data_IF_269036147545
#
_entry.id   IF_269036147545
#
_cell.length_a   1.000
_cell.length_b   1.000
_cell.length_c   1.000
_cell.angle_alpha   90.00
_cell.angle_beta   90.00
_cell.angle_gamma   90.00
#
_symmetry.space_group_name_H-M   'P 1'
#
loop_
_entity.id
_entity.type
_entity.pdbx_description
1 polymer ?
#
# COMPACT_ATOMS: atom_id res chain seq x y z
N UNK A 1 -32.95 -29.93 47.67
CA UNK A 1 -31.78 -31.11 47.00
C UNK A 1 -32.62 -29.64 45.38
N UNK A 2 -31.19 -28.63 45.33
CA UNK A 2 -31.67 -27.28 44.19
C UNK A 2 -29.67 -26.77 43.85
N UNK A 3 -29.11 -27.72 43.34
CA UNK A 3 -27.76 -26.96 42.20
C UNK A 3 -27.66 -28.16 41.68
N UNK A 4 -27.81 -28.24 40.36
CA UNK A 4 -27.82 -28.37 38.98
C UNK A 4 -27.39 -27.32 37.72
N UNK A 5 -28.18 -26.60 37.60
CA UNK A 5 -28.49 -25.54 37.10
C UNK A 5 -27.29 -24.63 36.71
N UNK A 6 -26.68 -24.45 37.96
CA UNK A 6 -25.32 -23.15 38.04
C UNK A 6 -24.57 -23.93 37.25
N UNK A 7 -24.01 -25.12 37.65
CA UNK A 7 -23.04 -26.01 36.66
C UNK A 7 -22.98 -25.83 35.40
N UNK A 8 -24.23 -25.92 34.51
CA UNK A 8 -24.80 -26.07 33.75
C UNK A 8 -23.97 -24.78 32.74
N UNK A 9 -24.54 -23.74 33.16
CA UNK A 9 -24.45 -22.46 32.68
C UNK A 9 -22.77 -21.87 33.30
N UNK A 10 -22.48 -22.19 33.90
CA UNK A 10 -20.81 -22.45 33.80
C UNK A 10 -19.78 -22.98 32.86
N UNK A 11 -20.42 -24.14 32.42
CA UNK A 11 -19.59 -25.04 31.48
C UNK A 11 -20.17 -24.66 30.35
N UNK A 12 -21.38 -23.95 30.01
CA UNK A 12 -21.54 -23.41 28.69
C UNK A 12 -20.95 -21.75 28.59
N UNK A 13 -20.73 -21.01 29.59
CA UNK A 13 -20.21 -20.07 29.56
C UNK A 13 -18.31 -20.14 29.07
N UNK A 14 -17.51 -21.52 29.73
CA UNK A 14 -16.71 -21.79 29.63
C UNK A 14 -16.15 -22.12 28.26
N UNK A 15 -17.31 -23.10 27.39
CA UNK A 15 -16.96 -23.27 26.33
C UNK A 15 -17.17 -22.30 25.19
N UNK A 16 -18.07 -21.36 25.37
CA UNK A 16 -18.19 -20.03 25.08
C UNK A 16 -16.76 -19.29 24.37
N UNK A 17 -16.46 -18.95 25.90
CA UNK A 17 -14.57 -18.51 25.88
C UNK A 17 -14.10 -19.18 25.10
N UNK A 18 -13.73 -20.43 25.11
CA UNK A 18 -12.67 -21.41 24.70
C UNK A 18 -13.52 -21.54 22.85
N UNK A 19 -14.20 -21.30 22.51
CA UNK A 19 -14.66 -21.03 21.04
C UNK A 19 -14.49 -19.64 20.29
N UNK A 20 -14.36 -18.42 21.71
CA UNK A 20 -14.04 -17.07 20.85
C UNK A 20 -12.49 -16.62 21.44
N UNK A 21 -12.09 -17.88 21.44
CA UNK A 21 -10.13 -17.37 21.24
C UNK A 21 -10.05 -16.68 19.89
N UNK A 22 -9.66 -15.40 19.97
CA UNK A 22 -8.96 -15.15 18.46
C UNK A 22 -8.09 -15.90 18.00
N UNK A 23 -8.48 -16.46 16.69
CA UNK A 23 -7.26 -17.44 16.21
C UNK A 23 -6.03 -16.79 15.73
N UNK A 24 -5.10 -16.98 16.87
CA UNK A 24 -3.98 -16.27 16.84
C UNK A 24 -3.32 -16.45 15.11
N UNK A 25 -3.15 -15.88 14.36
CA UNK A 25 -2.55 -16.13 13.59
C UNK A 25 -1.03 -16.78 13.51
N UNK A 26 -0.95 -18.33 12.71
CA UNK A 26 0.11 -19.29 12.93
C UNK A 26 1.46 -18.42 12.94
N UNK A 27 2.15 -18.37 14.37
CA UNK A 27 3.37 -17.72 14.03
C UNK A 27 4.25 -17.71 13.03
N UNK A 28 4.26 -17.24 12.35
CA UNK A 28 5.45 -17.30 10.95
C UNK A 28 6.71 -17.55 11.48
N UNK A 29 6.75 -18.68 11.28
CA UNK A 29 8.28 -19.17 11.64
C UNK A 29 9.37 -18.05 11.58
N UNK A 30 10.10 -17.79 13.42
CA UNK A 30 10.98 -16.83 13.77
C UNK A 30 12.31 -17.44 13.06
N UNK A 31 12.53 -18.31 12.09
CA UNK A 31 14.23 -18.10 11.40
C UNK A 31 13.89 -16.93 10.27
N UNK A 32 14.64 -16.25 10.85
CA UNK A 32 15.32 -15.15 9.47
C UNK A 32 15.93 -15.93 9.11
N UNK A 33 15.36 -16.11 7.57
CA UNK A 33 15.90 -16.97 6.57
C UNK A 33 16.37 -16.02 5.62
N UNK A 34 18.26 -16.08 5.73
CA UNK A 34 18.74 -15.03 4.93
C UNK A 34 18.14 -15.01 3.57
N UNK A 35 18.04 -13.82 3.23
CA UNK A 35 17.22 -13.90 1.58
C UNK A 35 18.50 -14.27 0.31
N UNK A 36 18.19 -15.20 -0.01
CA UNK A 36 19.46 -15.85 -1.35
C UNK A 36 19.25 -14.59 -2.69
N UNK A 37 19.94 -13.58 -2.49
CA UNK A 37 19.52 -12.51 -3.20
C UNK A 37 19.85 -12.73 -4.73
N UNK A 38 21.06 -13.27 -5.51
CA UNK A 38 21.27 -14.39 -6.40
C UNK A 38 20.52 -14.72 -6.91
N UNK A 39 19.49 -15.51 -6.14
CA UNK A 39 18.52 -16.42 -6.52
C UNK A 39 17.57 -15.20 -6.92
N UNK A 40 16.95 -14.93 -5.70
CA UNK A 40 15.85 -13.37 -6.17
C UNK A 40 16.67 -12.60 -7.39
N UNK A 41 17.52 -12.23 -8.05
CA UNK A 41 18.06 -11.80 -9.14
C UNK A 41 17.91 -12.17 -10.21
N UNK A 42 18.00 -13.71 -10.24
CA UNK A 42 18.11 -14.39 -11.74
C UNK A 42 16.71 -14.30 -11.78
N UNK A 43 15.76 -14.50 -11.01
CA UNK A 43 14.46 -14.85 -11.26
C UNK A 43 13.79 -13.34 -11.31
N UNK A 44 14.21 -12.29 -10.85
CA UNK A 44 13.59 -11.14 -10.63
C UNK A 44 15.00 -9.44 -10.42
N UNK A 45 15.71 -10.08 -11.75
CA UNK A 45 16.12 -8.74 -11.94
C UNK A 45 16.07 -7.09 -11.80
N UNK A 46 14.77 -7.09 -12.33
CA UNK A 46 13.87 -5.86 -12.35
C UNK A 46 13.88 -5.53 -10.87
N UNK A 47 13.85 -6.32 -9.69
CA UNK A 47 13.05 -5.89 -8.26
C UNK A 47 13.43 -4.81 -8.29
N UNK A 48 13.50 -3.96 -7.16
CA UNK A 48 13.56 -2.44 -6.68
C UNK A 48 14.42 -2.92 -5.12
N UNK A 49 15.84 -2.20 -4.97
CA UNK A 49 16.26 -2.94 -3.48
C UNK A 49 17.02 -1.61 -2.83
N UNK A 50 16.84 -1.21 -1.89
CA UNK A 50 17.77 -0.01 -1.29
C UNK A 50 18.64 -1.03 -0.85
N UNK A 51 20.50 0.34 -1.21
CA UNK A 51 21.70 -0.56 -1.18
C UNK A 51 22.26 0.54 -0.35
N UNK A 52 22.76 0.52 1.05
CA UNK A 52 23.62 1.10 1.90
C UNK A 52 24.82 1.02 0.84
N UNK A 53 25.33 2.44 0.80
CA UNK A 53 26.78 2.15 0.62
C UNK A 53 27.56 3.05 1.51
N UNK A 54 28.53 2.63 1.68
CA UNK A 54 29.87 2.90 3.06
C UNK A 54 31.31 3.75 2.07
N UNK A 55 32.05 4.67 2.84
CA UNK A 55 32.75 4.89 2.05
C UNK A 55 33.97 5.22 2.95
N UNK A 56 35.22 4.71 2.48
CA UNK A 56 36.53 5.49 3.82
C UNK A 56 36.58 6.55 3.60
N UNK A 57 36.00 7.53 2.53
CA UNK A 57 36.59 9.05 2.21
C UNK A 57 34.89 9.16 2.25
N UNK A 58 34.91 10.86 2.52
CA UNK A 58 33.86 11.79 2.24
C UNK A 58 33.54 11.28 0.57
N UNK A 59 32.08 10.71 0.57
CA UNK A 59 31.70 10.89 -0.74
C UNK A 59 31.75 12.44 -1.76
N UNK A 60 31.92 11.70 -2.77
CA UNK A 60 32.47 12.93 -3.63
C UNK A 60 31.72 12.73 -5.18
N UNK A 61 31.56 13.39 -6.45
CA UNK A 61 31.44 13.50 -7.39
C UNK A 61 31.26 12.65 -8.28
N UNK A 62 32.48 11.76 -8.16
CA UNK A 62 32.74 10.68 -9.30
C UNK A 62 32.59 9.85 -8.30
N UNK A 63 32.16 9.64 -6.92
CA UNK A 63 31.79 8.12 -6.62
C UNK A 63 29.97 8.22 -6.74
N UNK A 64 29.36 8.92 -6.71
CA UNK A 64 27.96 9.48 -7.54
C UNK A 64 27.76 9.02 -9.09
N UNK A 65 28.68 9.71 -9.90
CA UNK A 65 29.09 9.21 -10.75
C UNK A 65 29.08 7.62 -11.49
N UNK A 66 30.04 7.27 -10.17
CA UNK A 66 30.05 5.84 -10.63
C UNK A 66 28.91 4.91 -10.34
N UNK A 67 27.84 5.15 -9.15
CA UNK A 67 27.00 4.66 -8.78
C UNK A 67 25.61 5.09 -9.83
N UNK A 68 25.52 6.41 -10.18
CA UNK A 68 24.96 6.75 -11.33
C UNK A 68 24.90 5.64 -12.95
N UNK A 69 25.91 5.43 -12.97
CA UNK A 69 26.65 4.25 -14.29
C UNK A 69 26.03 3.36 -14.07
N UNK A 70 25.74 2.71 -12.56
CA UNK A 70 25.65 1.58 -12.11
C UNK A 70 24.11 1.71 -11.65
N UNK A 71 23.44 2.63 -12.20
CA UNK A 71 22.09 2.77 -12.30
C UNK A 71 21.06 3.11 -10.88
N UNK A 72 21.99 3.17 -10.20
CA UNK A 72 22.19 3.36 -8.49
C UNK A 72 21.63 5.14 -8.12
N UNK A 73 20.56 5.56 -7.55
CA UNK A 73 20.52 7.03 -6.63
C UNK A 73 20.45 7.13 -5.68
N UNK A 74 20.63 8.20 -5.33
CA UNK A 74 20.46 8.65 -3.88
C UNK A 74 18.50 8.36 -3.30
N UNK A 75 18.30 7.45 -2.37
CA UNK A 75 17.10 7.12 -1.97
C UNK A 75 16.06 7.72 -1.41
N UNK A 76 15.97 8.80 -0.78
CA UNK A 76 15.57 9.48 -0.12
C UNK A 76 16.28 10.70 0.67
N UNK A 77 16.65 11.59 -0.39
CA UNK A 77 17.35 12.52 -0.25
C UNK A 77 17.98 13.12 -1.46
N UNK A 78 18.74 14.51 -2.16
CA UNK A 78 19.11 14.96 -3.26
C UNK A 78 20.45 14.70 -3.65
N UNK A 79 20.93 14.50 -4.58
CA UNK A 79 22.58 14.06 -4.77
C UNK A 79 23.57 14.83 -3.89
N UNK A 80 23.40 15.75 -4.00
CA UNK A 80 23.91 17.57 -3.48
C UNK A 80 23.99 17.01 -2.03
N UNK A 81 23.52 16.28 -1.28
CA UNK A 81 22.93 16.04 -0.16
C UNK A 81 23.50 14.41 0.48
N UNK A 82 24.60 14.16 -0.57
CA UNK A 82 25.27 12.83 0.04
C UNK A 82 26.39 13.15 -0.11
N UNK A 83 26.85 14.63 -0.93
CA UNK A 83 28.27 14.80 -0.92
C UNK A 83 28.65 14.77 0.55
N UNK A 84 30.06 14.56 0.47
CA UNK A 84 30.53 14.82 1.65
C UNK A 84 30.51 14.02 2.84
N UNK A 85 29.32 12.88 2.55
CA UNK A 85 28.85 12.05 3.98
C UNK A 85 29.62 10.30 3.39
N UNK A 86 29.97 9.81 4.69
CA UNK A 86 30.99 8.79 4.44
C UNK A 86 29.62 7.54 4.35
N UNK A 87 28.35 7.78 4.40
CA UNK A 87 27.46 6.55 4.26
C UNK A 87 26.55 7.20 3.42
N UNK A 88 25.59 6.72 2.70
CA UNK A 88 24.25 7.11 1.79
C UNK A 88 23.23 5.92 1.76
N UNK A 89 21.89 6.01 1.59
CA UNK A 89 21.18 4.84 0.64
C UNK A 89 20.50 5.07 -0.42
N UNK A 90 21.26 3.91 -1.65
CA UNK A 90 20.78 4.23 -2.40
C UNK A 90 19.78 3.51 -2.90
N UNK A 91 19.07 4.07 -3.95
CA UNK A 91 17.68 2.98 -4.85
C UNK A 91 18.62 2.79 -6.06
N UNK A 92 18.44 1.16 -6.35
CA UNK A 92 18.50 0.75 -7.76
C UNK A 92 17.46 -0.54 -8.09
N UNK A 93 18.35 -1.09 -9.09
CA UNK A 93 17.77 -2.53 -9.53
C UNK A 93 18.57 -3.87 -9.02
N UNK A 94 17.82 -4.60 -8.50
CA UNK A 94 18.55 -6.03 -7.91
C UNK A 94 19.28 -6.54 -8.87
N UNK A 95 19.14 -6.72 -10.13
CA UNK A 95 20.44 -7.38 -11.12
C UNK A 95 21.26 -6.69 -11.14
N UNK A 96 21.17 -5.13 -11.60
CA UNK A 96 22.33 -4.27 -11.64
C UNK A 96 23.28 -4.22 -10.66
N UNK A 97 22.62 -4.61 -8.96
CA UNK A 97 23.75 -4.74 -8.10
C UNK A 97 24.26 -5.87 -8.17
N UNK A 98 23.36 -7.17 -7.96
CA UNK A 98 24.43 -8.15 -8.35
C UNK A 98 25.38 -8.58 -9.51
N UNK A 99 25.20 -8.28 -10.31
CA UNK A 99 25.84 -8.18 -12.11
C UNK A 99 26.43 -7.14 -11.58
N UNK A 100 26.58 -5.93 -11.38
CA UNK A 100 27.81 -4.70 -11.63
C UNK A 100 29.52 -5.34 -11.39
N UNK A 101 30.22 -4.69 -12.06
CA UNK A 101 31.44 -4.96 -11.61
C UNK A 101 32.09 -4.33 -10.19
N UNK A 102 33.06 -4.73 -9.51
CA UNK A 102 33.22 -4.33 -8.54
C UNK A 102 33.12 -2.60 -7.81
N UNK A 103 32.86 -2.27 -6.90
CA UNK A 103 33.20 -0.74 -6.71
C UNK A 103 34.69 -0.54 -6.29
N UNK A 104 34.64 0.59 -6.71
CA UNK A 104 36.34 0.53 -6.07
C UNK A 104 36.44 0.32 -4.24
N UNK A 105 37.86 0.36 -4.20
CA UNK A 105 38.32 -0.17 -3.43
C UNK A 105 38.06 0.77 -2.31
N UNK A 106 37.94 2.12 -2.00
CA UNK A 106 37.21 2.91 -0.56
C UNK A 106 35.87 2.64 -0.54
N UNK A 107 34.83 2.00 -1.37
CA UNK A 107 33.35 2.15 -1.38
C UNK A 107 33.05 0.76 -1.48
N UNK A 108 32.02 -0.08 -0.30
CA UNK A 108 31.57 -0.77 0.06
C UNK A 108 30.34 -0.88 0.05
N UNK A 109 29.14 -1.66 -0.28
CA UNK A 109 27.62 -2.02 0.05
C UNK A 109 26.91 -3.00 0.16
N UNK A 110 25.95 -2.77 0.46
CA UNK A 110 24.96 -3.75 1.24
C UNK A 110 23.47 -3.56 1.38
N UNK A 111 22.94 -4.61 0.46
CA UNK A 111 21.49 -4.88 0.59
C UNK A 111 20.84 -4.52 1.69
N UNK A 112 20.15 -3.40 1.74
CA UNK A 112 19.06 -3.35 3.11
C UNK A 112 18.05 -4.33 3.39
N UNK A 113 18.30 -5.35 4.49
CA UNK A 113 17.09 -5.85 4.83
C UNK A 113 16.34 -5.79 6.02
N UNK A 114 16.85 -4.70 6.85
CA UNK A 114 16.45 -4.04 8.02
C UNK A 114 15.99 -2.33 7.90
N UNK A 115 15.63 -1.67 8.06
CA UNK A 115 15.75 -0.04 8.03
C UNK A 115 14.58 0.42 8.96
N UNK A 116 14.61 1.65 9.44
CA UNK A 116 13.96 2.50 9.78
C UNK A 116 13.49 4.04 8.69
N UNK A 117 11.96 3.80 8.33
CA UNK A 117 11.81 4.74 7.57
C UNK A 117 10.83 5.58 8.11
N UNK A 118 11.39 6.95 8.31
CA UNK A 118 10.76 8.13 8.66
C UNK A 118 9.98 9.15 7.60
N UNK A 119 9.44 9.56 8.03
CA UNK A 119 8.55 10.74 7.03
C UNK A 119 7.75 11.65 7.62
N UNK A 120 7.22 12.80 6.40
CA UNK A 120 5.99 13.39 6.83
C UNK A 120 4.96 13.13 5.11
N UNK A 121 3.92 12.83 5.50
CA UNK A 121 3.21 12.69 4.54
C UNK A 121 1.80 14.26 4.92
N UNK A 122 1.68 14.70 3.57
CA UNK A 122 0.50 15.97 3.52
C UNK A 122 -0.18 16.27 2.51
N UNK A 123 -1.17 16.82 3.01
CA UNK A 123 -2.67 16.68 1.75
C UNK A 123 -3.07 17.96 2.33
N UNK A 124 -3.75 18.63 0.90
CA UNK A 124 -4.11 19.97 1.42
C UNK A 124 -5.12 19.92 0.31
N UNK A 125 -6.40 20.93 0.84
CA UNK A 125 -7.31 21.17 0.22
C UNK A 125 -7.60 22.84 0.20
N UNK A 126 -8.62 23.27 -0.65
CA UNK A 126 -9.27 24.19 -1.05
C UNK A 126 -11.04 24.43 -0.90
N UNK A 127 -11.48 25.09 -0.25
CA UNK A 127 -12.65 25.00 -0.14
C UNK A 127 -13.29 25.89 -1.63
N UNK A 128 -13.85 25.06 -2.82
CA UNK A 128 -14.33 26.02 -3.81
C UNK A 128 -15.95 26.06 -3.75
N UNK A 129 -16.91 25.63 -2.89
CA UNK A 129 -18.28 25.88 -2.33
C UNK A 129 -18.45 27.44 -2.36
N UNK A 130 -19.21 28.11 -3.35
CA UNK A 130 -20.05 29.34 -2.91
C UNK A 130 -20.98 29.37 -1.94
N UNK A 131 -20.83 30.67 -0.83
CA UNK A 131 -22.40 30.61 -0.14
C UNK A 131 -22.21 29.76 0.81
N UNK A 132 -21.76 28.32 0.65
CA UNK A 132 -21.43 28.02 2.10
C UNK A 132 -20.60 28.06 3.30
N UNK A 133 -20.98 27.72 4.41
CA UNK A 133 -20.34 28.58 6.07
C UNK A 133 -20.53 26.98 6.94
N UNK A 134 -19.93 26.25 6.54
CA UNK A 134 -19.83 25.04 7.58
C UNK A 134 -21.26 24.40 8.21
N UNK A 135 -20.72 23.26 9.00
CA UNK A 135 -19.63 22.70 9.43
C UNK A 135 -19.80 21.52 8.32
N UNK A 136 -17.88 21.34 8.60
CA UNK A 136 -17.63 19.59 7.54
C UNK A 136 -16.47 19.42 8.51
N UNK A 137 -17.29 18.25 8.12
CA UNK A 137 -16.22 16.70 8.75
C UNK A 137 -15.62 16.49 8.02
N UNK A 138 -14.21 15.93 7.93
CA UNK A 138 -13.21 15.18 7.28
C UNK A 138 -12.81 14.12 7.76
N UNK A 139 -13.17 12.96 7.17
CA UNK A 139 -12.55 11.41 7.56
C UNK A 139 -11.07 11.16 6.11
N UNK A 140 -9.92 11.40 6.49
CA UNK A 140 -8.59 10.64 6.14
C UNK A 140 -7.94 9.88 6.41
N UNK A 141 -7.75 8.86 5.51
CA UNK A 141 -6.48 8.03 5.95
C UNK A 141 -4.69 8.22 6.35
N UNK A 142 -4.61 8.07 7.66
CA UNK A 142 -3.13 8.23 8.13
C UNK A 142 -2.51 6.49 7.63
N UNK A 143 -1.03 7.15 7.97
CA UNK A 143 0.07 6.12 7.67
C UNK A 143 -0.27 5.02 8.92
N UNK A 144 -0.54 3.98 8.26
CA UNK A 144 -1.16 2.59 9.19
C UNK A 144 0.39 1.22 9.11
N UNK A 145 -0.07 0.32 10.21
CA UNK A 145 0.67 -0.68 9.96
C UNK A 145 0.38 -1.10 8.08
N UNK A 146 1.50 -1.71 7.85
CA UNK A 146 1.75 -2.92 6.44
C UNK A 146 2.49 -4.18 6.73
N UNK A 147 2.48 -4.89 5.23
CA UNK A 147 3.44 -5.68 5.40
C UNK A 147 4.82 -5.70 5.90
N UNK A 148 5.45 -6.23 6.23
CA UNK A 148 6.86 -5.90 6.33
C UNK A 148 6.95 -4.32 6.91
N UNK A 149 6.18 -3.69 7.52
CA UNK A 149 6.14 -2.36 7.89
C UNK A 149 5.27 -2.44 9.06
N UNK A 150 5.91 -2.46 10.21
CA UNK A 150 5.50 -1.87 11.68
C UNK A 150 5.62 -0.53 11.96
N UNK A 151 4.14 0.41 12.27
CA UNK A 151 4.61 1.56 12.47
C UNK A 151 5.18 1.92 13.85
N UNK A 152 6.18 2.27 14.55
CA UNK A 152 6.09 2.51 15.75
C UNK A 152 6.25 4.06 16.23
N UNK A 153 5.79 5.15 15.30
CA UNK A 153 5.43 6.34 16.03
C UNK A 153 4.53 7.13 14.69
N UNK A 154 3.37 7.78 14.79
CA UNK A 154 2.85 8.79 14.46
C UNK A 154 2.07 9.57 14.76
N UNK A 155 2.06 10.95 14.22
CA UNK A 155 1.06 11.87 14.88
C UNK A 155 0.74 12.59 13.60
N UNK A 156 -0.34 13.23 14.29
CA UNK A 156 -1.20 14.47 12.72
C UNK A 156 -1.17 15.88 13.56
N UNK A 157 -1.49 16.85 12.60
CA UNK A 157 -1.84 18.08 13.06
C UNK A 157 -2.78 18.51 11.65
N UNK A 158 -3.97 19.44 11.84
CA UNK A 158 -4.94 19.64 11.26
C UNK A 158 -4.60 21.14 11.31
N UNK A 159 -4.59 21.88 10.02
CA UNK A 159 -4.93 23.49 10.24
C UNK A 159 -5.99 23.76 9.30
N UNK A 160 -7.12 24.33 9.36
CA UNK A 160 -7.04 25.24 10.39
C UNK A 160 -7.40 24.23 11.91
N UNK A 161 -6.93 24.59 13.38
CA UNK A 161 -6.81 23.79 13.84
C UNK A 161 -8.66 23.76 14.65
N UNK A 162 -8.99 22.16 15.03
CA UNK A 162 -10.30 22.04 15.10
C UNK A 162 -10.03 20.64 15.80
N UNK A 163 -11.76 19.83 16.54
CA UNK A 163 -11.77 18.59 16.94
C UNK A 163 -11.63 17.67 16.15
N UNK A 164 -10.42 16.77 16.47
CA UNK A 164 -9.87 15.36 15.74
C UNK A 164 -10.02 14.69 16.50
N UNK A 165 -10.09 13.06 15.95
CA UNK A 165 -10.52 12.17 16.40
C UNK A 165 -9.46 10.44 15.75
N UNK A 166 -8.46 10.26 15.88
CA UNK A 166 -8.26 9.06 15.30
C UNK A 166 -8.84 7.52 15.55
N UNK A 167 -9.47 6.82 14.81
CA UNK A 167 -9.55 5.53 15.05
C UNK A 167 -9.24 4.40 14.19
N UNK A 168 -9.13 3.20 14.47
CA UNK A 168 -8.95 1.87 13.51
C UNK A 168 -10.11 1.27 13.43
N UNK A 169 -10.71 1.01 12.07
CA UNK A 169 -11.33 0.07 11.47
C UNK A 169 -10.57 -1.47 11.54
N UNK A 170 -11.29 -2.83 11.06
CA UNK A 170 -11.32 -3.64 10.83
C UNK A 170 -10.54 -4.24 9.90
N UNK A 171 -10.14 -3.39 8.99
CA UNK A 171 -8.77 -3.57 8.16
C UNK A 171 -7.36 -2.84 8.86
N UNK A 172 -7.76 -2.90 9.54
CA UNK A 172 -6.09 -1.72 10.57
C UNK A 172 -6.53 -0.46 9.92
N UNK A 173 -7.18 -0.06 9.13
CA UNK A 173 -7.22 1.74 8.68
C UNK A 173 -7.06 2.58 9.82
N UNK A 174 -6.04 3.29 9.71
CA UNK A 174 -6.05 4.86 10.82
C UNK A 174 -7.03 5.61 10.10
N UNK A 175 -7.95 5.98 10.31
CA UNK A 175 -8.83 6.77 10.00
C UNK A 175 -9.27 8.39 11.05
N UNK A 176 -8.18 9.75 10.48
CA UNK A 176 -8.61 10.85 11.16
C UNK A 176 -9.65 11.27 11.19
N UNK A 177 -10.42 11.30 11.66
CA UNK A 177 -11.64 12.49 12.05
C UNK A 177 -11.62 13.71 12.31
N UNK A 178 -12.15 14.77 11.75
CA UNK A 178 -11.32 16.14 11.89
C UNK A 178 -12.52 17.38 11.71
N UNK A 179 -13.13 17.89 12.68
CA UNK A 179 -14.26 18.66 12.22
C UNK A 179 -14.32 19.90 12.48
N UNK A 180 -14.73 20.65 11.59
CA UNK A 180 -14.26 22.05 11.07
C UNK A 180 -15.91 22.85 11.17
N UNK A 181 -16.10 24.05 12.67
CA UNK A 181 -17.70 24.05 12.47
C UNK A 181 -17.79 25.51 11.56
N UNK A 182 -16.64 26.07 11.29
CA UNK A 182 -16.78 26.94 10.12
C UNK A 182 -15.54 26.68 8.81
N UNK A 183 -16.37 26.57 8.00
CA UNK A 183 -15.49 26.62 6.92
C UNK A 183 -15.94 27.32 5.90
N UNK A 184 -15.29 28.27 4.53
CA UNK A 184 -15.82 29.15 3.85
C UNK A 184 -14.99 28.59 2.35
N UNK A 185 -15.82 29.37 1.27
CA UNK A 185 -14.84 29.68 -0.26
C UNK A 185 -13.65 29.91 0.13
N UNK A 186 -12.39 29.71 -0.33
CA UNK A 186 -11.53 29.78 -0.73
C UNK A 186 -10.90 29.15 0.31
N UNK A 187 -11.11 29.07 1.66
CA UNK A 187 -10.08 28.77 3.22
C UNK A 187 -9.74 27.95 2.42
N UNK A 188 -8.38 27.15 2.81
CA UNK A 188 -7.37 26.03 2.91
C UNK A 188 -7.20 25.07 4.15
N UNK A 189 -7.71 23.98 3.69
CA UNK A 189 -7.72 22.79 5.17
C UNK A 189 -6.46 21.73 4.60
N UNK A 190 -5.38 21.80 5.69
CA UNK A 190 -3.69 21.28 5.59
C UNK A 190 -4.02 19.93 6.30
N UNK A 191 -4.00 18.68 6.21
CA UNK A 191 -3.61 17.62 6.93
C UNK A 191 -1.92 17.46 7.17
N UNK A 192 -1.20 17.58 8.11
CA UNK A 192 -0.07 16.70 8.49
C UNK A 192 -0.13 15.57 8.87
N UNK A 193 1.33 14.57 8.65
CA UNK A 193 0.79 12.96 9.31
C UNK A 193 2.65 12.96 9.44
N UNK A 194 2.89 12.75 10.38
CA UNK A 194 4.15 12.27 10.63
C UNK A 194 4.67 10.88 11.38
N UNK A 195 5.67 9.66 10.69
CA UNK A 195 5.43 8.70 11.12
C UNK A 195 6.68 8.40 11.06
N UNK A 196 7.06 7.03 11.70
CA UNK A 196 8.11 6.01 11.38
C UNK A 196 7.77 4.78 11.35
N UNK A 197 8.15 3.85 10.70
CA UNK A 197 7.58 2.56 10.47
C UNK A 197 9.02 1.99 10.62
N UNK A 198 9.34 0.35 11.46
CA UNK A 198 10.37 -0.02 10.99
C UNK A 198 10.00 -1.07 10.11
N UNK A 199 10.85 -1.37 8.84
CA UNK A 199 10.61 -1.88 7.68
C UNK A 199 11.78 -3.09 7.74
N UNK A 200 10.79 -4.40 7.54
CA UNK A 200 11.83 -5.55 7.68
C UNK A 200 11.60 -5.92 5.93
N UNK A 201 12.22 -6.11 4.77
CA UNK A 201 12.48 -6.29 3.52
C UNK A 201 11.82 -7.72 3.28
N UNK A 202 12.66 -8.66 3.94
CA UNK A 202 12.15 -10.03 3.65
C UNK A 202 10.81 -10.16 3.90
N UNK A 203 10.12 -9.66 5.10
CA UNK A 203 8.53 -9.58 4.86
C UNK A 203 7.63 -9.04 3.98
N UNK A 204 8.25 -7.90 3.46
CA UNK A 204 8.15 -6.66 2.22
C UNK A 204 7.79 -8.11 0.79
N UNK A 205 9.12 -9.09 0.81
CA UNK A 205 9.55 -9.34 -0.50
C UNK A 205 8.67 -10.48 -0.15
N UNK A 206 8.30 -11.41 0.88
CA UNK A 206 7.41 -12.47 0.95
C UNK A 206 6.15 -12.08 -0.08
N UNK A 207 5.62 -11.39 -0.40
CA UNK A 207 4.29 -11.01 -1.17
C UNK A 207 4.23 -10.60 -2.29
N UNK A 208 5.37 -10.50 -3.09
CA UNK A 208 5.73 -10.53 -4.48
C UNK A 208 6.59 -11.91 -4.67
N UNK A 209 7.06 -12.66 -4.05
CA UNK A 209 7.54 -14.14 -4.00
C UNK A 209 6.58 -15.19 -3.53
N UNK A 210 5.95 -15.58 -2.61
CA UNK A 210 4.88 -16.13 -2.27
C UNK A 210 3.74 -16.41 -3.11
N UNK A 211 3.75 -14.97 -3.77
CA UNK A 211 2.77 -14.93 -4.80
C UNK A 211 3.14 -16.13 -6.41
N UNK A 212 4.77 -15.98 -6.42
CA UNK A 212 5.44 -17.03 -7.35
C UNK A 212 5.36 -18.51 -7.21
N UNK A 213 4.34 -19.16 -6.15
CA UNK A 213 4.61 -20.11 -5.64
C UNK A 213 3.53 -21.15 -5.80
N UNK A 214 3.14 -22.37 -6.26
CA UNK A 214 1.34 -22.73 -6.26
C UNK A 214 1.26 -22.53 -4.88
N UNK A 215 -0.34 -22.44 -4.97
CA UNK A 215 -1.10 -22.48 -3.98
C UNK A 215 -1.01 -23.97 -2.99
N UNK A 216 -0.74 -23.99 -1.88
CA UNK A 216 -0.57 -24.64 -0.50
C UNK A 216 -2.26 -24.86 -0.26
N UNK A 217 -2.75 -24.36 -0.47
CA UNK A 217 -4.55 -24.86 0.02
C UNK A 217 -5.42 -24.49 -1.25
N UNK A 218 -6.52 -25.39 -0.98
CA UNK A 218 -7.76 -25.05 -1.95
C UNK A 218 -8.50 -24.06 -1.38
N UNK A 219 -8.83 -24.17 0.07
CA UNK A 219 -9.72 -23.65 0.42
C UNK A 219 -10.49 -21.72 1.12
N UNK A 220 -11.33 -21.23 0.72
CA UNK A 220 -11.38 -20.07 0.84
C UNK A 220 -12.41 -19.97 2.35
N UNK A 221 -11.78 -19.05 3.10
CA UNK A 221 -12.29 -18.82 5.05
C UNK A 221 -13.62 -18.46 4.28
N UNK A 222 -14.91 -18.35 4.88
CA UNK A 222 -16.01 -17.48 5.09
C UNK A 222 -15.97 -15.59 5.43
N UNK A 223 -14.90 -15.52 5.71
CA UNK A 223 -14.03 -13.99 5.78
C UNK A 223 -14.41 -14.11 4.49
N UNK A 224 -13.33 -14.35 3.93
CA UNK A 224 -12.73 -14.27 2.65
C UNK A 224 -13.42 -14.48 1.27
N UNK A 225 -14.82 -15.53 1.65
CA UNK A 225 -15.51 -15.65 0.72
C UNK A 225 -16.29 -14.28 0.21
N UNK A 226 -16.20 -13.52 1.00
CA UNK A 226 -17.68 -12.09 0.88
C UNK A 226 -16.67 -11.25 -0.19
N UNK A 227 -15.06 -11.39 -0.31
CA UNK A 227 -14.55 -10.62 -1.32
C UNK A 227 -14.61 -11.25 -2.77
N UNK A 228 -15.10 -12.27 -2.86
CA UNK A 228 -16.32 -12.73 -4.44
C UNK A 228 -17.30 -11.81 -4.57
N UNK A 229 -17.83 -11.55 -3.92
CA UNK A 229 -19.05 -10.61 -3.95
C UNK A 229 -19.20 -9.44 -4.97
N UNK A 230 -20.05 -9.00 -5.41
CA UNK A 230 -20.27 -7.31 -6.05
C UNK A 230 -20.07 -6.61 -4.83
N UNK A 231 -19.58 -5.34 -5.23
CA UNK A 231 -20.12 -4.33 -4.12
C UNK A 231 -19.64 -2.71 -5.18
N UNK A 232 -19.63 -1.76 -3.96
CA UNK A 232 -19.42 -0.26 -4.53
C UNK A 232 -18.18 -0.65 -5.23
N UNK A 233 -18.86 -0.02 -6.47
CA UNK A 233 -17.92 0.27 -7.94
C UNK A 233 -16.83 -1.40 -8.15
N UNK A 234 -17.58 -2.27 -7.69
CA UNK A 234 -17.02 -3.59 -8.19
C UNK A 234 -17.89 -4.65 -8.35
N UNK A 235 -18.67 -4.92 -9.95
CA UNK A 235 -19.36 -5.52 -9.76
C UNK A 235 -18.83 -6.54 -11.05
N UNK A 236 -18.25 -7.86 -10.76
CA UNK A 236 -17.95 -9.30 -11.35
C UNK A 236 -19.08 -9.87 -12.45
N UNK A 237 -19.82 -9.37 -12.29
CA UNK A 237 -21.24 -9.92 -12.81
C UNK A 237 -21.18 -8.80 -14.26
N UNK A 238 -20.48 -7.80 -14.75
CA UNK A 238 -20.55 -7.35 -15.69
C UNK A 238 -19.59 -8.04 -16.80
N UNK A 239 -20.52 -8.25 -18.11
CA UNK A 239 -20.67 -9.19 -19.42
C UNK A 239 -18.86 -9.30 -20.01
N UNK A 240 -17.99 -8.34 -19.77
CA UNK A 240 -16.79 -8.17 -19.87
C UNK A 240 -15.82 -8.83 -19.14
N UNK A 241 -15.80 -8.59 -17.70
CA UNK A 241 -15.04 -9.55 -16.79
C UNK A 241 -15.36 -11.09 -17.16
N UNK A 242 -17.01 -11.58 -16.87
CA UNK A 242 -17.32 -13.15 -17.53
C UNK A 242 -16.66 -13.88 -18.90
N UNK A 243 -16.78 -12.69 -20.30
CA UNK A 243 -16.26 -13.04 -21.02
C UNK A 243 -14.50 -13.41 -20.55
N UNK A 244 -13.84 -12.44 -20.05
CA UNK A 244 -12.36 -12.88 -19.39
C UNK A 244 -12.04 -13.84 -18.65
N UNK A 245 -12.87 -13.95 -17.62
CA UNK A 245 -13.07 -14.76 -16.99
C UNK A 245 -13.55 -16.23 -17.48
N UNK A 246 -13.96 -16.88 -18.32
CA UNK A 246 -14.13 -17.92 -19.05
C UNK A 246 -13.21 -18.27 -20.18
N UNK A 247 -12.88 -17.07 -20.41
CA UNK A 247 -11.30 -17.34 -21.40
C UNK A 247 -9.65 -18.27 -20.97
N UNK A 248 -10.01 -18.06 -19.26
CA UNK A 248 -9.65 -18.36 -18.29
C UNK A 248 -9.04 -19.67 -18.06
N UNK A 249 -9.84 -20.45 -18.99
CA UNK A 249 -9.88 -21.90 -18.96
C UNK A 249 -10.88 -22.83 -17.75
N UNK A 250 -11.23 -24.33 -17.86
CA UNK A 250 -11.80 -25.00 -16.84
C UNK A 250 -10.99 -25.04 -15.70
N UNK A 251 -9.90 -24.77 -15.64
CA UNK A 251 -9.21 -25.07 -13.96
C UNK A 251 -9.42 -24.19 -12.77
N UNK A 252 -8.71 -24.67 -11.88
CA UNK A 252 -8.53 -23.67 -10.49
C UNK A 252 -7.93 -22.76 -11.01
N UNK A 253 -8.37 -21.57 -9.99
CA UNK A 253 -8.07 -19.84 -10.60
C UNK A 253 -6.51 -20.17 -9.91
N UNK A 254 -5.55 -19.09 -10.59
CA UNK A 254 -4.10 -19.21 -10.64
C UNK A 254 -4.01 -17.60 -10.16
N UNK A 255 -3.79 -17.47 -9.08
CA UNK A 255 -3.95 -15.88 -8.44
C UNK A 255 -2.97 -15.08 -9.20
N UNK A 256 -1.58 -15.79 -9.20
CA UNK A 256 -0.74 -15.03 -10.05
C UNK A 256 -0.70 -15.20 -11.50
N UNK A 257 -0.91 -16.11 -11.77
CA UNK A 257 -1.26 -16.33 -13.35
C UNK A 257 -2.45 -15.67 -14.07
N UNK A 258 -3.60 -15.81 -13.42
CA UNK A 258 -4.63 -14.78 -13.72
C UNK A 258 -5.00 -13.62 -13.95
N UNK A 259 -4.10 -12.70 -12.50
CA UNK A 259 -3.32 -11.33 -12.22
C UNK A 259 -2.31 -10.66 -13.47
N UNK A 260 -1.34 -11.78 -13.58
CA UNK A 260 -0.62 -11.45 -14.85
C UNK A 260 -1.16 -11.75 -15.88
N UNK A 261 -2.53 -12.33 -16.58
CA UNK A 261 -3.15 -12.52 -17.80
C UNK A 261 -3.86 -10.95 -17.38
N UNK A 262 -4.62 -10.81 -16.17
CA UNK A 262 -5.21 -9.67 -16.58
C UNK A 262 -4.53 -8.19 -16.73
N UNK A 263 -3.16 -7.94 -15.82
CA UNK A 263 -2.50 -6.99 -16.51
C UNK A 263 -2.12 -6.77 -17.37
N UNK A 264 -1.55 -8.08 -18.32
CA UNK A 264 -1.59 -7.96 -19.74
C UNK A 264 -2.68 -7.54 -20.65
N UNK A 265 -3.84 -7.72 -20.14
CA UNK A 265 -4.80 -7.38 -20.86
C UNK A 265 -5.25 -5.51 -20.61
N UNK A 266 -5.17 -5.62 -19.59
CA UNK A 266 -5.37 -3.92 -18.79
C UNK A 266 -4.53 -2.91 -19.67
N UNK A 267 -2.99 -3.42 -19.47
CA UNK A 267 -1.81 -2.83 -20.64
C UNK A 267 -1.73 -2.82 -22.19
N UNK A 268 -3.24 -3.83 -22.75
CA UNK A 268 -3.29 -3.57 -23.99
C UNK A 268 -4.74 -2.95 -24.40
N UNK A 269 -5.56 -3.07 -23.80
CA UNK A 269 -7.34 -2.71 -23.42
C UNK A 269 -7.25 -0.97 -22.90
N UNK A 270 -6.45 -0.36 -22.01
CA UNK A 270 -6.93 0.69 -21.26
C UNK A 270 -5.33 1.64 -20.85
N UNK A 271 -5.37 2.60 -22.09
CA UNK A 271 -4.19 3.51 -21.93
C UNK A 271 -3.96 4.35 -20.54
N UNK A 272 -2.89 4.06 -19.44
CA UNK A 272 -2.81 4.95 -18.51
C UNK A 272 -2.79 6.46 -18.35
N UNK A 273 -4.23 7.26 -17.67
CA UNK A 273 -4.52 8.64 -17.74
C UNK A 273 -3.46 9.26 -16.84
N UNK A 274 -2.32 10.15 -17.81
CA UNK A 274 -1.65 10.77 -17.39
C UNK A 274 -2.26 12.32 -17.36
N UNK A 275 -3.24 12.64 -17.51
CA UNK A 275 -3.80 13.71 -17.78
C UNK A 275 -4.52 13.83 -16.54
N UNK A 276 -5.49 12.74 -16.05
CA UNK A 276 -6.49 12.33 -15.10
C UNK A 276 -5.17 13.01 -13.60
N UNK A 277 -3.85 12.29 -13.90
CA UNK A 277 -3.10 12.01 -13.00
C UNK A 277 -2.05 13.21 -12.69
N UNK A 278 -1.88 13.97 -13.41
CA UNK A 278 -1.40 15.44 -13.48
C UNK A 278 -2.05 16.50 -13.27
N UNK A 279 -3.61 16.17 -13.76
CA UNK A 279 -4.93 17.02 -13.07
C UNK A 279 -4.78 16.97 -11.46
N UNK A 280 -4.96 15.35 -10.77
CA UNK A 280 -5.13 15.31 -9.65
C UNK A 280 -4.03 16.40 -9.26
N UNK A 281 -3.18 15.67 -9.15
CA UNK A 281 -1.99 15.82 -8.30
C UNK A 281 -1.28 17.59 -8.38
N UNK A 282 -1.63 18.06 -9.85
CA UNK A 282 -1.80 19.01 -10.24
C UNK A 282 -2.51 20.14 -9.31
N UNK A 283 -3.37 19.77 -8.60
CA UNK A 283 -4.37 20.92 -8.00
C UNK A 283 -5.31 21.58 -9.21
N UNK A 284 -5.74 20.40 -10.17
CA UNK A 284 -6.76 20.87 -10.79
C UNK A 284 -8.22 20.18 -11.07
N UNK A 285 -8.11 19.36 -10.38
CA UNK A 285 -9.21 18.65 -9.78
C UNK A 285 -10.34 19.24 -8.76
N UNK A 286 -11.26 19.57 -9.00
CA UNK A 286 -12.36 19.42 -7.73
C UNK A 286 -13.07 18.70 -7.88
N UNK A 287 -13.68 18.08 -6.57
CA UNK A 287 -14.44 16.97 -5.98
C UNK A 287 -15.67 17.41 -5.18
N UNK A 288 -16.95 17.29 -5.24
CA UNK A 288 -18.05 17.12 -4.03
C UNK A 288 -17.81 16.12 -3.08
N UNK A 289 -17.63 14.82 -3.88
CA UNK A 289 -16.77 13.65 -3.06
C UNK A 289 -15.76 12.55 -3.85
N UNK A 290 -14.97 12.08 -3.01
CA UNK A 290 -13.62 11.34 -3.86
C UNK A 290 -14.20 10.66 -4.58
N UNK A 291 -15.28 9.65 -4.48
CA UNK A 291 -15.90 8.46 -5.13
C UNK A 291 -15.59 8.86 -6.66
N UNK A 292 -15.91 10.02 -7.00
CA UNK A 292 -15.84 10.82 -8.09
C UNK A 292 -14.81 10.90 -8.96
N UNK A 293 -13.43 10.22 -7.89
CA UNK A 293 -12.33 10.21 -8.67
C UNK A 293 -12.41 8.95 -9.24
N UNK A 294 -13.14 7.46 -9.13
CA UNK A 294 -12.75 6.41 -9.40
C UNK A 294 -13.85 6.62 -10.19
N UNK A 295 -13.65 6.07 -11.86
CA UNK A 295 -14.36 5.58 -12.70
C UNK A 295 -14.90 4.16 -12.62
N UNK A 296 -16.29 3.80 -12.97
CA UNK A 296 -17.16 3.00 -12.90
C UNK A 296 -15.97 2.20 -13.91
N UNK A 297 -16.02 0.52 -13.98
CA UNK A 297 -15.32 -0.35 -14.40
C UNK A 297 -15.87 -0.45 -15.59
N UNK A 298 -17.25 -0.20 -16.67
CA UNK A 298 -17.51 -0.32 -17.66
C UNK A 298 -17.04 1.20 -18.57
N UNK A 299 -17.27 2.48 -17.42
CA UNK A 299 -16.56 3.66 -17.96
C UNK A 299 -15.23 3.47 -18.47
N UNK A 300 -14.42 2.83 -17.90
CA UNK A 300 -12.93 2.61 -18.11
C UNK A 300 -12.47 1.71 -19.19
N UNK A 301 -13.42 0.93 -19.52
CA UNK A 301 -13.35 -0.20 -20.50
C UNK A 301 -13.76 0.36 -21.76
N UNK A 302 -15.20 1.55 -21.86
CA UNK A 302 -15.28 2.40 -23.04
C UNK A 302 -14.47 3.39 -23.09
N UNK A 303 -14.09 3.86 -22.57
CA UNK A 303 -12.94 4.93 -22.87
C UNK A 303 -11.64 4.57 -23.23
N UNK A 304 -11.16 3.43 -22.76
CA UNK A 304 -10.05 2.94 -22.99
C UNK A 304 -9.24 3.47 -22.00
N UNK A 305 -9.28 4.37 -21.65
CA UNK A 305 -7.98 5.38 -20.67
C UNK A 305 -8.69 5.04 -19.06
N UNK A 306 -7.82 4.70 -18.50
CA UNK A 306 -8.11 5.27 -16.80
C UNK A 306 -6.72 5.65 -15.75
N UNK A 307 -6.33 6.10 -14.76
CA UNK A 307 -5.65 6.11 -13.91
C UNK A 307 -6.04 4.61 -12.83
N UNK A 308 -4.66 4.33 -11.63
CA UNK A 308 -4.52 3.34 -10.55
C UNK A 308 -5.63 3.85 -9.72
N UNK A 309 -6.61 4.66 -9.57
CA UNK A 309 -7.88 4.20 -8.88
C UNK A 309 -8.80 3.89 -9.61
N UNK A 310 -8.80 3.67 -11.31
CA UNK A 310 -9.72 3.49 -11.99
C UNK A 310 -9.40 1.55 -11.75
N UNK A 311 -8.02 1.65 -12.69
CA UNK A 311 -7.31 -0.18 -12.93
C UNK A 311 -7.61 -0.94 -11.35
N UNK A 312 -7.36 -0.61 -10.61
CA UNK A 312 -7.47 -1.25 -9.50
C UNK A 312 -9.18 -1.58 -9.34
N UNK A 313 -10.35 -1.11 -9.51
CA UNK A 313 -11.75 -1.63 -9.18
C UNK A 313 -11.86 -2.29 -10.23
N UNK A 314 -11.27 -2.18 -11.87
CA UNK A 314 -11.16 -3.00 -12.90
C UNK A 314 -10.36 -4.53 -12.69
N UNK A 315 -9.34 -4.23 -11.91
CA UNK A 315 -8.34 -5.30 -11.24
C UNK A 315 -9.68 -6.12 -10.48
N UNK A 316 -9.99 -5.71 -9.76
CA UNK A 316 -11.09 -6.45 -8.67
C UNK A 316 -11.92 -7.35 -9.27
N UNK A 317 -12.94 -6.13 -10.23
CA UNK A 317 -14.05 -6.64 -10.80
C UNK A 317 -13.55 -8.29 -12.08
N UNK A 318 -12.84 -8.06 -12.89
CA UNK A 318 -12.17 -9.13 -13.19
C UNK A 318 -11.80 -10.53 -12.42
N UNK A 319 -11.22 -10.17 -11.83
CA UNK A 319 -10.14 -11.30 -10.61
C UNK A 319 -11.54 -11.93 -9.69
N UNK A 320 -12.57 -11.54 -9.35
CA UNK A 320 -13.70 -11.66 -8.64
C UNK A 320 -14.62 -12.88 -9.29
N UNK A 321 -14.59 -12.02 -10.93
CA UNK A 321 -15.15 -13.04 -11.82
C UNK A 321 -14.75 -14.33 -12.25
N UNK A 322 -13.57 -14.64 -12.15
CA UNK A 322 -12.72 -15.43 -12.53
C UNK A 322 -12.51 -16.50 -10.53
N UNK A 323 -13.11 -16.40 -9.92
CA UNK A 323 -13.35 -16.87 -8.61
C UNK A 323 -11.67 -16.58 -7.70
N UNK A 324 -11.54 -15.77 -7.71
CA UNK A 324 -10.32 -15.16 -7.26
C UNK A 324 -10.34 -14.25 -5.99
N UNK A 325 -10.38 -14.09 -4.62
CA UNK A 325 -11.19 -13.17 -3.63
C UNK A 325 -10.02 -11.77 -3.90
N UNK A 326 -10.30 -10.92 -3.65
CA UNK A 326 -9.66 -9.91 -3.72
C UNK A 326 -10.27 -8.10 -3.56
N UNK A 327 -9.41 -6.91 -3.56
CA UNK A 327 -9.82 -5.74 -2.80
C UNK A 327 -9.18 -4.72 -2.83
N UNK A 328 -9.09 -3.75 -2.70
CA UNK A 328 -8.57 -2.72 -3.14
C UNK A 328 -7.56 -2.14 -2.48
N UNK A 329 -6.53 -1.56 -2.29
CA UNK A 329 -5.88 -0.97 -1.32
C UNK A 329 -5.02 0.43 -2.02
N UNK A 330 -4.48 1.20 -0.91
CA UNK A 330 -4.24 2.55 -1.09
C UNK A 330 -3.11 2.48 -0.53
N UNK A 331 -1.17 3.06 -0.99
CA UNK A 331 -0.72 3.67 -0.67
C UNK A 331 -0.60 4.83 -0.73
N UNK A 332 0.57 5.73 -0.73
CA UNK A 332 0.86 7.55 -0.72
C UNK A 332 0.75 7.68 -2.53
N UNK A 333 0.09 8.03 -3.15
CA UNK A 333 0.63 8.29 -4.96
C UNK A 333 0.09 7.18 -5.40
N UNK A 334 -0.34 5.92 -4.82
CA UNK A 334 -1.00 4.79 -5.86
C UNK A 334 -1.75 3.94 -5.31
N UNK A 335 -2.58 3.46 -6.14
CA UNK A 335 -3.78 2.30 -5.83
C UNK A 335 -3.06 0.84 -6.14
N UNK A 336 -3.91 -0.25 -5.80
CA UNK A 336 -3.41 -1.51 -6.08
C UNK A 336 -4.06 -2.67 -5.21
N UNK A 337 -4.32 -3.88 -6.08
CA UNK A 337 -5.34 -4.93 -5.43
C UNK A 337 -4.05 -5.52 -4.70
N UNK A 338 -4.88 -6.08 -3.71
CA UNK A 338 -4.62 -7.51 -2.87
C UNK A 338 -5.22 -8.33 -2.71
N UNK A 339 -4.80 -9.94 -3.49
CA UNK A 339 -5.37 -10.94 -3.99
C UNK A 339 -4.92 -11.85 -2.61
N UNK A 340 -6.22 -12.78 -2.07
CA UNK A 340 -6.38 -13.81 -1.44
C UNK A 340 -5.59 -14.85 -1.85
N UNK A 341 -4.67 -15.59 -1.33
CA UNK A 341 -3.61 -17.00 -2.14
C UNK A 341 -4.16 -18.37 -0.70
N UNK A 342 -4.88 -19.15 -1.54
CA UNK A 342 -5.10 -19.91 -0.49
C UNK A 342 -3.89 -21.00 0.36
N UNK A 343 -4.03 -21.19 1.27
CA UNK A 343 -2.97 -21.48 2.26
C UNK A 343 -1.61 -20.84 2.17
N UNK A 344 -2.15 -19.16 1.65
CA UNK A 344 -0.75 -18.36 2.44
C UNK A 344 -1.42 -16.98 2.16
N UNK A 345 -2.58 -16.74 2.45
CA UNK A 345 -3.25 -15.38 3.34
C UNK A 345 -3.57 -14.35 1.89
N UNK A 346 -3.13 -13.28 2.39
CA UNK A 346 -3.57 -11.97 1.71
C UNK A 346 -2.54 -11.54 1.21
N UNK A 347 -2.05 -11.48 -0.57
CA UNK A 347 -1.05 -10.64 -1.19
C UNK A 347 -1.29 -9.90 -1.37
N UNK A 348 0.00 -8.70 -1.68
CA UNK A 348 0.30 -7.49 -2.47
C UNK A 348 0.39 -7.47 -3.74
N UNK A 349 -0.15 -6.89 -4.87
CA UNK A 349 0.33 -7.03 -6.21
C UNK A 349 1.38 -5.43 -6.39
N UNK A 350 1.49 -4.87 -5.32
CA UNK A 350 2.06 -3.62 -5.62
C UNK A 350 3.46 -3.56 -3.95
N UNK A 351 4.35 -3.99 -4.55
CA UNK A 351 5.70 -4.30 -3.09
C UNK A 351 6.72 -2.78 -3.62
N UNK A 352 6.86 -2.38 -2.38
CA UNK A 352 7.42 -1.09 -2.71
C UNK A 352 7.91 -0.79 -0.94
N UNK A 353 9.37 -0.69 -1.01
CA UNK A 353 10.44 -0.69 0.53
C UNK A 353 9.90 0.74 0.99
N UNK A 354 9.62 1.76 0.25
CA UNK A 354 9.49 2.70 0.72
C UNK A 354 8.23 3.22 0.67
N UNK A 355 7.05 2.46 0.08
CA UNK A 355 5.39 3.09 0.20
C UNK A 355 5.22 3.27 1.80
N UNK A 356 4.32 3.85 1.86
CA UNK A 356 3.34 4.39 3.22
C UNK A 356 1.89 4.15 2.67
N UNK A 357 1.19 3.04 3.46
CA UNK A 357 0.46 2.19 3.69
C UNK A 357 -0.27 3.18 4.07
N UNK A 358 -1.73 3.62 3.58
CA UNK A 358 -3.07 4.59 3.83
C UNK A 358 -4.12 2.95 3.62
N UNK A 359 -4.90 3.08 3.13
CA UNK A 359 -6.51 2.30 3.07
C UNK A 359 -5.72 0.41 2.69
N UNK A 360 -6.67 0.15 3.23
CA UNK A 360 -7.08 -1.57 2.12
C UNK A 360 -9.04 -1.09 2.31
N UNK A 361 -9.19 -1.79 1.71
CA UNK A 361 -10.89 -2.13 1.65
C UNK A 361 -11.08 -2.79 2.83
N UNK A 362 -12.00 -2.52 4.01
CA UNK A 362 -12.60 -3.70 4.95
C UNK A 362 -13.74 -4.64 4.37
N UNK A 363 -14.20 -4.49 3.23
CA UNK A 363 -15.24 -5.49 2.54
C UNK A 363 -15.16 -6.05 1.16
N UNK A 364 -15.96 -5.95 0.49
CA UNK A 364 -16.23 -6.01 -0.65
C UNK A 364 -16.30 -4.98 -1.54
N UNK A 365 -16.72 -3.62 -0.99
CA UNK A 365 -16.86 -2.71 -1.90
C UNK A 365 -15.34 -1.79 -2.07
N UNK A 366 -15.65 -0.72 -2.94
CA UNK A 366 -14.67 0.51 -2.99
C UNK A 366 -14.60 1.39 -1.73
N UNK A 367 -13.85 1.75 -1.30
CA UNK A 367 -13.76 3.21 -0.08
C UNK A 367 -12.53 4.27 -0.53
N UNK A 368 -12.97 5.32 -0.51
CA UNK A 368 -12.12 6.53 -1.11
C UNK A 368 -11.08 6.44 0.40
N UNK A 369 -10.19 6.76 0.14
CA UNK A 369 -9.56 6.96 1.10
C UNK A 369 -9.20 8.46 1.82
N UNK A 370 -10.21 9.15 1.22
CA UNK A 370 -10.54 10.36 1.75
C UNK A 370 -12.42 10.56 1.68
N UNK A 371 -12.69 11.17 2.73
CA UNK A 371 -14.27 11.20 2.61
C UNK A 371 -14.35 12.82 3.35
N UNK A 372 -15.60 13.41 3.12
CA UNK A 372 -16.66 14.55 3.55
C UNK A 372 -17.76 14.65 3.98
N UNK A 373 -18.47 15.39 4.82
CA UNK A 373 -19.23 15.53 4.77
C UNK A 373 -19.82 17.11 5.41
N UNK A 374 -20.70 17.74 4.78
CA UNK A 374 -21.18 17.54 3.67
C UNK A 374 -20.67 17.50 1.98
N UNK A 375 -20.93 16.91 1.07
CA UNK A 375 -20.43 16.52 -0.09
C UNK A 375 -20.23 18.36 -0.93
N UNK A 376 -19.53 19.10 -0.05
CA UNK A 376 -19.46 19.93 -1.05
C UNK A 376 -17.80 20.05 -1.67
N UNK A 377 -17.78 20.84 -2.73
CA UNK A 377 -16.77 20.84 -4.04
C UNK A 377 -15.52 21.55 -3.01
N UNK A 378 -14.36 20.29 -3.14
CA UNK A 378 -13.10 20.62 -2.48
C UNK A 378 -12.32 20.49 -3.49
N UNK A 379 -11.26 21.65 -3.59
CA UNK A 379 -10.13 21.09 -4.58
C UNK A 379 -8.85 21.05 -3.44
N UNK A 380 -7.94 19.39 -4.72
CA UNK A 380 -6.79 19.03 -3.89
C UNK A 380 -6.04 20.22 -4.12
N UNK A 381 -5.15 20.39 -3.46
CA UNK A 381 -4.24 22.09 -3.45
C UNK A 381 -2.56 20.99 -2.96
N UNK A 382 -2.64 20.22 -2.11
CA UNK A 382 -1.00 19.91 -2.11
C UNK A 382 -1.68 18.43 -1.79
N UNK A 383 -0.48 17.62 -2.39
CA UNK A 383 -0.23 16.20 -2.39
C UNK A 383 1.21 15.96 -2.08
N UNK A 384 2.08 16.12 -1.01
CA UNK A 384 3.29 16.06 -0.92
C UNK A 384 3.85 14.18 0.35
N UNK A 385 4.85 13.71 0.02
CA UNK A 385 5.47 13.23 0.79
C UNK A 385 7.14 13.04 0.89
N UNK A 386 7.07 13.18 1.70
CA UNK A 386 8.96 13.12 2.59
C UNK A 386 9.73 11.81 3.06
N UNK A 387 10.75 11.50 2.63
CA UNK A 387 11.21 10.46 3.87
C UNK A 387 12.40 10.12 3.85
N UNK A 388 12.52 9.71 4.73
CA UNK A 388 14.23 9.39 5.38
C UNK A 388 14.19 7.96 5.54
N UNK A 389 15.52 7.73 4.99
CA UNK A 389 16.15 5.91 5.50
C UNK A 389 16.82 6.06 6.13
N UNK A 390 17.24 5.27 7.47
CA UNK A 390 17.63 5.68 8.53
C UNK A 390 17.90 3.70 8.08
N UNK A 391 19.10 3.08 8.18
CA UNK A 391 19.53 2.20 7.87
C UNK A 391 19.84 1.57 9.43
N UNK A 392 19.39 0.50 9.99
CA UNK A 392 19.38 -0.19 11.15
C UNK A 392 20.78 -1.21 11.14
N UNK A 393 21.82 -0.74 11.20
CA UNK A 393 23.29 -1.67 11.35
C UNK A 393 23.23 -2.56 12.32
N UNK A 394 23.33 -3.65 11.87
CA UNK A 394 22.85 -4.77 13.03
C UNK A 394 24.15 -4.60 14.27
N UNK A 395 24.81 -4.11 13.78
CA UNK A 395 26.32 -3.78 14.68
C UNK A 395 26.03 -3.22 16.50
N UNK A 396 24.86 -3.06 16.72
CA UNK A 396 24.36 -2.90 17.98
C UNK A 396 24.18 -3.59 18.81
N UNK A 397 24.48 -4.94 18.62
CA UNK A 397 24.28 -6.28 19.98
C UNK A 397 25.60 -6.27 21.29
N UNK A 398 26.90 -4.91 20.66
CA UNK A 398 27.60 -4.94 21.92
C UNK A 398 28.38 -3.44 21.87
N UNK A 399 27.27 -3.24 23.42
CA UNK A 399 27.56 -1.98 24.49
C UNK A 399 27.25 -2.52 25.15
#
# INVERSE_FOLDING_TARGET
>A
MKKPLTYLILLIVALAVCFFAPVAAAPVSGAASQLDWEKIASRRPGLKVLVLVKSGRPLTFEDLAILAGKGFVPADRDPESVLGLQRAVFAGRLGKWIWAGPLPSHLSGSILEHFALAGVYRVGFKVEAQEYTGPLEFQITAPREGFGKKLVYSDQVVRPACSQVMTVDSAGNRWLRARLEHVRQGESIKFSFWFRYDVNVPKVLDHDLALSGKPIGIEIPPDVQAFLEPGHKIDPGIPAAQDWASRGGPGSPDARKDYRRLAKFIKRNVAYDKRKRSAYFGGKMVYSDLDFMYQDVDETLNRHSGACPDTVLLECAFLRARGIPCLTAGRFGHFFTVLYVPGRGWMSTSVTLTGIPLIRSPGPDHVPYQKWEPKIPLKTTHWEAKVRIDPLDKDKSCR
#
